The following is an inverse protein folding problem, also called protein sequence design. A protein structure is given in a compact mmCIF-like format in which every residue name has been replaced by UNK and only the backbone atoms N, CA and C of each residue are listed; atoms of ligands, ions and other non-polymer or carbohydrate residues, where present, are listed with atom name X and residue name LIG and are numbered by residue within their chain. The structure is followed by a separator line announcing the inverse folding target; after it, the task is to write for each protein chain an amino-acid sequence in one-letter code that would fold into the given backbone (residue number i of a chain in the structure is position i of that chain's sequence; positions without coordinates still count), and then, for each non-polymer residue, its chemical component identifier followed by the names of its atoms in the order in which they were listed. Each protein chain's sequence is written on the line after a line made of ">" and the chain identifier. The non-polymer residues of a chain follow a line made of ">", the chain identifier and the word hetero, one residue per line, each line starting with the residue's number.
data_IF_382474984114
#
_entry.id   IF_382474984114
#
_cell.length_a   1.000
_cell.length_b   1.000
_cell.length_c   1.000
_cell.angle_alpha   90.00
_cell.angle_beta   90.00
_cell.angle_gamma   90.00
#
_symmetry.space_group_name_H-M   'P 1'
#
loop_
_entity.id
_entity.type
_entity.pdbx_description
1 polymer ?
#
# COMPACT_ATOMS: atom_id res chain seq x y z
N UNK A 1 -87.65 0.44 -3.00
CA UNK A 1 -87.72 1.55 -4.30
C UNK A 1 -86.31 1.38 -4.69
N UNK A 2 -86.22 1.22 -6.05
CA UNK A 2 -86.94 0.63 -6.66
C UNK A 2 -87.15 2.04 -8.17
N UNK A 3 -86.74 2.49 -8.91
CA UNK A 3 -86.43 2.67 -10.21
C UNK A 3 -85.67 2.03 -11.14
N UNK A 4 -85.73 1.46 -12.44
CA UNK A 4 -86.25 1.55 -13.46
C UNK A 4 -85.24 2.79 -14.77
N UNK A 5 -85.27 2.32 -15.73
CA UNK A 5 -85.34 1.14 -17.08
C UNK A 5 -83.68 1.57 -17.71
N UNK A 6 -83.25 0.61 -18.37
CA UNK A 6 -83.96 0.04 -19.71
C UNK A 6 -84.56 1.00 -20.87
N UNK A 7 -83.42 0.85 -22.52
CA UNK A 7 -83.42 -0.12 -23.41
C UNK A 7 -82.36 0.40 -24.31
N UNK A 8 -81.73 0.15 -25.74
CA UNK A 8 -82.02 -1.39 -26.28
C UNK A 8 -80.82 -1.50 -27.28
N UNK A 9 -80.17 -2.42 -27.56
CA UNK A 9 -80.16 -2.89 -28.88
C UNK A 9 -79.18 -2.21 -30.38
N UNK A 10 -78.28 -3.10 -30.93
CA UNK A 10 -78.31 -3.32 -31.98
C UNK A 10 -77.03 -4.20 -32.78
N UNK A 11 -76.75 -4.80 -33.73
CA UNK A 11 -76.15 -5.66 -34.27
C UNK A 11 -76.28 -5.52 -35.59
N UNK A 12 -75.13 -5.32 -36.64
CA UNK A 12 -74.91 -5.47 -37.99
C UNK A 12 -73.06 -6.60 -38.10
N UNK A 13 -73.45 -6.92 -39.35
CA UNK A 13 -72.00 -7.25 -39.71
C UNK A 13 -70.89 -6.72 -41.35
N UNK A 14 -70.15 -6.73 -41.81
CA UNK A 14 -69.42 -7.26 -42.85
C UNK A 14 -68.00 -6.20 -43.32
N UNK A 15 -67.27 -6.38 -43.68
CA UNK A 15 -66.09 -7.53 -44.16
C UNK A 15 -64.80 -7.87 -44.38
N UNK A 16 -64.63 -8.99 -45.11
CA UNK A 16 -62.84 -8.64 -45.26
C UNK A 16 -62.18 -8.22 -46.21
N UNK A 17 -60.45 -8.54 -46.05
CA UNK A 17 -59.16 -8.57 -46.47
C UNK A 17 -58.70 -6.41 -47.08
N UNK A 18 -57.51 -6.21 -47.32
CA UNK A 18 -56.54 -7.33 -47.87
C UNK A 18 -55.40 -7.11 -47.38
N UNK A 19 -54.13 -7.88 -47.92
CA UNK A 19 -52.63 -8.37 -47.26
C UNK A 19 -52.00 -7.85 -47.87
N UNK A 20 -50.72 -7.84 -48.23
CA UNK A 20 -49.55 -7.66 -46.70
C UNK A 20 -48.73 -6.43 -47.28
N UNK A 21 -47.57 -6.55 -46.49
CA UNK A 21 -45.75 -5.74 -46.95
C UNK A 21 -45.37 -6.05 -45.79
N UNK A 22 -43.58 -6.05 -45.89
CA UNK A 22 -42.71 -6.74 -44.74
C UNK A 22 -42.10 -5.54 -44.07
N UNK A 23 -41.95 -6.14 -42.61
CA UNK A 23 -41.32 -5.30 -41.82
C UNK A 23 -39.55 -6.89 -41.63
N UNK A 24 -38.74 -6.55 -41.29
CA UNK A 24 -37.35 -7.15 -41.39
C UNK A 24 -37.27 -7.33 -39.56
N UNK A 25 -37.06 -8.91 -39.58
CA UNK A 25 -37.26 -9.52 -38.42
C UNK A 25 -35.67 -9.03 -38.04
N UNK A 26 -35.46 -8.18 -36.79
CA UNK A 26 -33.20 -8.10 -36.38
C UNK A 26 -33.62 -9.24 -35.14
N UNK A 27 -33.25 -10.14 -35.66
CA UNK A 27 -32.42 -11.36 -34.44
C UNK A 27 -31.58 -10.80 -33.68
N UNK A 28 -32.66 -10.53 -32.04
CA UNK A 28 -31.73 -9.58 -31.11
C UNK A 28 -31.12 -11.33 -30.39
N UNK A 29 -29.41 -11.21 -30.72
CA UNK A 29 -28.96 -12.09 -29.94
C UNK A 29 -28.52 -12.10 -28.65
N UNK A 30 -29.65 -12.53 -27.53
CA UNK A 30 -29.36 -12.28 -26.23
C UNK A 30 -28.44 -13.57 -25.86
N UNK A 31 -26.91 -12.60 -26.03
CA UNK A 31 -25.72 -13.46 -25.35
C UNK A 31 -25.96 -13.59 -23.80
N UNK A 32 -26.43 -14.20 -23.52
CA UNK A 32 -26.52 -15.12 -22.25
C UNK A 32 -25.22 -14.85 -21.66
N UNK A 33 -24.57 -14.41 -20.70
CA UNK A 33 -23.53 -14.38 -19.88
C UNK A 33 -23.37 -15.62 -19.64
N UNK A 34 -22.69 -16.25 -19.73
CA UNK A 34 -22.06 -17.44 -18.82
C UNK A 34 -21.96 -17.61 -17.85
N UNK A 35 -22.49 -18.52 -16.61
CA UNK A 35 -22.67 -18.77 -15.50
C UNK A 35 -21.02 -18.51 -14.69
N UNK A 36 -20.96 -17.46 -14.29
CA UNK A 36 -18.95 -17.63 -13.28
C UNK A 36 -19.43 -19.06 -13.09
N UNK A 37 -17.90 -19.41 -13.37
CA UNK A 37 -17.56 -20.77 -12.69
C UNK A 37 -18.10 -20.98 -11.43
N UNK A 38 -18.10 -22.27 -10.72
CA UNK A 38 -19.05 -21.90 -9.19
C UNK A 38 -18.03 -22.00 -8.19
N UNK A 39 -17.80 -21.30 -7.38
CA UNK A 39 -16.83 -21.28 -6.04
C UNK A 39 -16.91 -22.23 -5.46
N UNK A 40 -15.42 -22.55 -5.75
CA UNK A 40 -14.82 -24.22 -5.36
C UNK A 40 -14.96 -23.48 -3.36
N UNK A 41 -15.69 -23.88 -3.10
CA UNK A 41 -16.07 -23.69 -1.58
C UNK A 41 -14.79 -24.60 -0.43
N UNK A 42 -14.14 -25.84 -1.42
CA UNK A 42 -13.27 -26.38 -0.54
C UNK A 42 -11.91 -25.79 -0.73
N UNK A 43 -12.13 -24.68 -1.63
CA UNK A 43 -10.29 -23.72 -1.33
C UNK A 43 -10.92 -22.51 -0.97
N UNK A 44 -11.95 -21.94 -0.52
CA UNK A 44 -12.25 -20.88 0.10
C UNK A 44 -12.49 -21.31 1.76
N UNK A 45 -12.49 -22.35 2.13
CA UNK A 45 -13.03 -23.35 3.08
C UNK A 45 -12.66 -24.45 2.89
N UNK A 46 -11.22 -24.86 3.29
CA UNK A 46 -10.56 -26.28 3.57
C UNK A 46 -11.34 -27.20 4.82
N UNK A 47 -11.07 -28.18 4.51
CA UNK A 47 -11.43 -28.90 5.84
C UNK A 47 -10.67 -29.23 7.14
N UNK A 48 -11.47 -28.48 8.03
CA UNK A 48 -10.34 -28.24 9.62
C UNK A 48 -9.30 -29.15 9.57
N UNK A 49 -8.19 -28.90 9.77
CA UNK A 49 -7.20 -29.49 10.06
C UNK A 49 -7.02 -30.20 8.63
N UNK A 50 -7.11 -30.40 7.57
CA UNK A 50 -6.02 -30.61 5.98
C UNK A 50 -5.05 -29.77 5.93
N UNK A 51 -4.29 -30.32 5.30
CA UNK A 51 -2.60 -29.53 4.92
C UNK A 51 -3.04 -28.54 4.20
N UNK A 52 -4.14 -28.00 3.08
CA UNK A 52 -4.69 -27.05 2.65
C UNK A 52 -5.06 -25.85 3.68
N UNK A 53 -5.51 -26.24 4.50
CA UNK A 53 -5.91 -25.26 5.73
C UNK A 53 -4.62 -24.97 6.78
N UNK A 54 -4.22 -25.99 6.88
CA UNK A 54 -2.79 -25.47 8.11
C UNK A 54 -2.04 -24.64 7.11
N UNK A 55 -2.00 -24.77 5.95
CA UNK A 55 -1.01 -23.97 4.94
C UNK A 55 -1.73 -22.80 4.72
N UNK A 56 -3.23 -22.39 4.58
CA UNK A 56 -3.79 -21.14 4.81
C UNK A 56 -3.72 -20.39 6.17
N UNK A 57 -3.17 -21.15 7.15
CA UNK A 57 -2.99 -20.25 8.50
C UNK A 57 -2.01 -20.01 8.82
N UNK A 58 -0.92 -20.65 8.52
CA UNK A 58 0.28 -20.46 8.44
C UNK A 58 1.10 -19.70 7.33
N UNK A 59 0.33 -19.51 6.48
CA UNK A 59 0.99 -17.98 5.39
C UNK A 59 0.09 -16.99 5.98
N UNK A 60 -1.36 -16.90 6.36
CA UNK A 60 -1.95 -15.63 6.91
C UNK A 60 -0.95 -14.87 7.85
N UNK A 61 -0.70 -16.23 8.90
CA UNK A 61 0.55 -15.72 10.31
C UNK A 61 1.64 -15.57 9.87
N UNK A 62 1.76 -15.71 8.82
CA UNK A 62 3.35 -15.30 8.12
C UNK A 62 3.57 -14.45 7.54
N UNK A 63 2.23 -13.66 7.00
CA UNK A 63 1.88 -12.48 6.34
C UNK A 63 1.57 -11.04 7.40
N UNK A 64 0.79 -11.44 7.89
CA UNK A 64 1.00 -11.19 9.35
C UNK A 64 1.70 -10.32 10.37
N UNK A 65 2.81 -11.01 10.03
CA UNK A 65 4.26 -10.84 11.12
C UNK A 65 4.86 -9.90 10.20
N UNK A 66 4.95 -10.56 8.84
CA UNK A 66 5.29 -9.62 7.93
C UNK A 66 5.01 -8.09 8.22
N UNK A 67 3.79 -7.81 7.98
CA UNK A 67 3.25 -6.53 8.28
C UNK A 67 3.42 -5.89 9.47
N UNK A 68 3.59 -6.64 10.42
CA UNK A 68 4.24 -5.97 11.78
C UNK A 68 5.48 -5.55 11.58
N UNK A 69 6.87 -6.01 10.98
CA UNK A 69 7.76 -5.69 10.39
C UNK A 69 7.69 -4.94 9.74
N UNK A 70 7.15 -4.23 8.91
CA UNK A 70 6.92 -2.82 8.48
C UNK A 70 6.65 -1.47 9.55
N UNK A 71 5.58 -2.17 10.49
CA UNK A 71 4.63 -0.99 11.13
C UNK A 71 5.74 -0.85 12.26
N UNK A 72 6.41 -1.80 12.71
CA UNK A 72 7.79 -2.16 13.92
C UNK A 72 8.69 -1.52 13.34
N UNK A 73 9.55 -1.16 12.20
CA UNK A 73 10.71 -0.54 11.74
C UNK A 73 10.22 0.89 11.78
N UNK A 74 8.60 1.17 11.08
CA UNK A 74 8.28 2.69 11.13
C UNK A 74 8.39 3.05 12.35
N UNK A 75 7.63 2.51 13.49
CA UNK A 75 7.66 2.86 14.67
C UNK A 75 9.15 2.81 15.44
N UNK A 76 9.98 2.33 14.98
CA UNK A 76 11.31 2.18 15.65
C UNK A 76 12.17 3.65 15.36
N UNK A 77 12.16 3.85 14.18
CA UNK A 77 12.68 4.86 13.49
C UNK A 77 12.36 6.37 14.19
N UNK A 78 10.47 6.41 14.01
CA UNK A 78 10.09 7.44 14.72
C UNK A 78 10.28 7.94 16.10
N UNK A 79 10.39 6.56 17.13
CA UNK A 79 10.86 6.42 18.24
C UNK A 79 12.18 7.30 18.47
N UNK A 80 13.06 6.90 17.83
CA UNK A 80 14.51 6.86 17.57
C UNK A 80 14.69 8.65 17.11
N UNK A 81 13.89 9.39 16.52
CA UNK A 81 13.81 10.45 16.20
C UNK A 81 13.14 11.42 16.82
N UNK A 82 11.70 11.09 17.74
CA UNK A 82 11.59 11.75 19.05
C UNK A 82 12.48 11.88 20.37
N UNK A 83 13.04 11.10 20.20
CA UNK A 83 14.15 10.84 21.46
C UNK A 83 15.31 11.61 20.90
N UNK A 84 15.51 11.70 20.31
CA UNK A 84 16.91 12.46 19.67
C UNK A 84 16.35 13.81 19.66
N UNK A 85 15.08 14.17 19.33
CA UNK A 85 14.53 15.58 19.18
C UNK A 85 14.31 16.04 20.48
N UNK A 86 14.71 14.59 22.45
CA UNK A 86 14.30 15.12 23.55
C UNK A 86 12.95 15.78 23.96
N UNK A 87 11.85 14.57 22.81
CA UNK A 87 10.55 14.90 23.93
C UNK A 87 10.24 14.31 24.80
N UNK A 88 9.45 14.16 26.06
CA UNK A 88 9.72 13.50 26.95
C UNK A 88 8.63 12.35 27.09
N UNK A 89 9.04 11.43 27.02
CA UNK A 89 7.68 9.97 26.92
C UNK A 89 9.50 9.28 26.11
N UNK A 90 8.88 9.35 24.79
CA UNK A 90 9.58 8.26 24.24
C UNK A 90 11.24 7.83 24.25
N UNK A 91 12.21 8.62 25.01
CA UNK A 91 13.67 8.23 25.06
C UNK A 91 13.67 7.09 25.72
N UNK A 92 12.45 6.79 27.24
CA UNK A 92 12.18 5.78 27.90
C UNK A 92 12.19 4.64 27.46
N UNK A 93 10.89 4.64 25.78
CA UNK A 93 9.78 4.34 25.53
C UNK A 93 11.34 3.29 24.19
N UNK A 94 12.01 4.41 23.60
CA UNK A 94 13.11 4.00 22.46
C UNK A 94 14.14 3.09 23.23
N UNK A 95 14.69 2.99 24.91
CA UNK A 95 15.94 2.93 25.35
C UNK A 95 15.19 1.46 25.73
N UNK A 96 14.37 1.12 26.19
CA UNK A 96 14.18 -0.48 26.98
C UNK A 96 14.01 -0.98 24.91
N UNK A 97 13.35 -0.20 23.86
CA UNK A 97 13.36 -0.98 22.52
C UNK A 97 14.62 -1.53 22.20
N UNK A 98 15.44 -0.72 22.50
CA UNK A 98 16.54 -0.58 22.21
C UNK A 98 17.60 -1.74 22.77
N UNK A 99 17.56 -1.77 23.98
CA UNK A 99 18.07 -3.11 24.76
C UNK A 99 17.46 -4.33 24.56
N UNK A 100 16.27 -4.52 24.21
CA UNK A 100 15.40 -5.39 23.67
C UNK A 100 16.05 -6.11 22.29
N UNK A 101 16.41 -5.44 21.61
CA UNK A 101 16.86 -5.12 20.19
C UNK A 101 18.51 -5.90 20.37
N UNK A 102 18.90 -5.66 21.00
CA UNK A 102 20.35 -5.46 21.54
C UNK A 102 20.41 -6.94 22.19
N UNK A 103 19.99 -7.40 23.14
CA UNK A 103 20.06 -8.27 24.08
C UNK A 103 19.03 -9.80 23.35
N UNK A 104 18.48 -9.57 22.50
CA UNK A 104 17.98 -10.70 21.19
C UNK A 104 18.83 -10.91 20.27
N UNK A 105 19.51 -10.05 19.68
CA UNK A 105 21.37 -10.27 18.76
C UNK A 105 22.04 -10.86 19.38
N UNK A 106 22.73 -10.57 20.38
CA UNK A 106 24.03 -10.76 20.99
C UNK A 106 23.30 -12.59 21.78
N UNK A 107 22.24 -12.94 22.21
CA UNK A 107 21.40 -13.74 22.26
C UNK A 107 21.89 -15.19 21.49
N UNK A 108 21.02 -14.90 20.44
CA UNK A 108 21.18 -15.24 18.88
C UNK A 108 22.29 -16.01 18.34
N UNK A 109 23.52 -14.96 18.24
CA UNK A 109 25.04 -14.83 17.95
C UNK A 109 25.21 -15.71 19.09
N UNK A 110 24.97 -15.53 20.42
CA UNK A 110 25.69 -16.47 21.48
C UNK A 110 25.70 -18.14 21.47
N UNK A 111 24.02 -18.24 21.00
CA UNK A 111 23.88 -19.52 20.91
C UNK A 111 24.12 -20.22 19.81
N UNK A 112 24.39 -19.71 18.71
CA UNK A 112 25.45 -19.61 17.17
C UNK A 112 26.76 -20.08 17.82
N UNK A 113 27.54 -19.32 18.08
CA UNK A 113 28.63 -19.33 18.41
C UNK A 113 28.56 -20.99 19.24
N UNK A 114 28.40 -21.15 20.34
CA UNK A 114 28.35 -22.08 21.01
C UNK A 114 27.96 -23.30 20.12
N UNK A 115 26.80 -23.32 19.65
CA UNK A 115 26.72 -24.41 18.23
C UNK A 115 28.09 -24.55 17.37
N UNK A 116 28.59 -23.47 17.07
CA UNK A 116 29.83 -23.77 15.83
C UNK A 116 30.85 -24.26 16.43
N UNK A 117 31.33 -24.15 17.87
CA UNK A 117 32.54 -24.63 18.37
C UNK A 117 32.10 -26.18 19.35
N UNK A 118 31.02 -26.17 19.82
CA UNK A 118 30.45 -27.72 19.68
C UNK A 118 31.05 -28.20 18.41
N UNK A 119 30.66 -28.20 16.66
CA UNK A 119 30.30 -28.94 15.80
C UNK A 119 32.34 -28.55 15.91
N UNK A 120 32.81 -28.47 15.67
CA UNK A 120 34.43 -27.74 15.85
C UNK A 120 35.24 -28.63 16.78
N UNK A 121 34.50 -28.92 18.11
CA UNK A 121 35.36 -30.22 18.64
C UNK A 121 34.82 -31.23 18.79
N UNK A 122 33.75 -31.71 17.97
CA UNK A 122 33.49 -33.45 18.07
C UNK A 122 34.07 -33.99 16.56
N UNK A 123 34.42 -33.13 15.42
CA UNK A 123 34.79 -33.39 13.72
C UNK A 123 36.18 -32.66 13.36
N UNK A 124 36.46 -32.03 14.27
CA UNK A 124 37.97 -31.44 13.56
C UNK A 124 38.18 -30.43 12.50
N UNK A 125 37.17 -30.66 11.44
CA UNK A 125 36.54 -29.60 10.50
C UNK A 125 35.29 -29.08 10.90
N UNK A 126 34.75 -28.19 10.27
CA UNK A 126 33.25 -27.99 9.98
C UNK A 126 32.33 -28.26 9.01
N UNK A 127 31.85 -29.49 9.23
CA UNK A 127 30.79 -30.10 8.28
C UNK A 127 29.39 -29.12 9.10
N UNK A 128 28.80 -29.02 7.27
CA UNK A 128 27.54 -28.58 7.66
C UNK A 128 26.44 -29.11 8.15
N UNK A 129 26.61 -29.96 9.32
CA UNK A 129 25.59 -30.53 10.27
C UNK A 129 24.78 -29.08 10.54
N UNK A 130 23.47 -29.19 10.18
CA UNK A 130 22.53 -27.77 10.30
C UNK A 130 22.18 -27.69 11.73
N UNK A 131 23.01 -26.50 12.20
CA UNK A 131 21.90 -26.47 13.30
C UNK A 131 20.59 -26.34 13.30
N UNK A 132 19.45 -26.63 13.81
CA UNK A 132 18.15 -26.49 14.02
C UNK A 132 17.87 -25.43 14.74
N UNK A 133 18.50 -23.78 14.49
CA UNK A 133 18.17 -22.57 15.17
C UNK A 133 17.53 -21.78 13.78
N UNK A 134 16.36 -20.90 13.96
CA UNK A 134 15.95 -20.20 12.92
C UNK A 134 17.04 -19.24 12.62
N UNK A 135 17.51 -19.02 13.66
CA UNK A 135 18.67 -17.69 13.57
C UNK A 135 19.39 -18.08 12.49
N UNK A 136 19.87 -19.60 12.04
CA UNK A 136 21.22 -19.78 11.76
C UNK A 136 20.75 -20.38 9.94
N UNK A 137 19.20 -20.61 9.66
CA UNK A 137 18.40 -20.71 9.08
C UNK A 137 18.43 -19.63 7.96
N UNK A 138 17.76 -18.57 8.89
CA UNK A 138 17.15 -16.79 8.38
C UNK A 138 18.95 -16.21 8.04
N UNK A 139 19.88 -16.17 8.86
CA UNK A 139 21.07 -15.91 8.13
C UNK A 139 22.06 -16.45 7.27
N UNK A 140 21.39 -17.86 6.88
CA UNK A 140 21.79 -18.73 5.72
C UNK A 140 21.09 -17.99 4.76
N UNK A 141 19.97 -17.92 4.57
CA UNK A 141 18.81 -17.93 3.45
C UNK A 141 19.37 -16.38 3.02
N UNK A 142 19.17 -15.02 3.97
CA UNK A 142 18.86 -13.82 3.74
C UNK A 142 20.02 -13.08 4.26
N UNK A 143 20.81 -13.50 4.76
CA UNK A 143 22.18 -13.05 5.46
C UNK A 143 21.73 -12.48 6.69
N UNK A 144 22.77 -11.69 7.26
CA UNK A 144 23.10 -10.83 8.35
C UNK A 144 22.67 -9.57 8.28
N UNK A 145 22.37 -8.93 7.08
CA UNK A 145 22.04 -7.45 7.17
C UNK A 145 20.46 -7.51 7.01
N UNK A 146 19.73 -8.59 6.67
CA UNK A 146 18.12 -8.56 6.59
C UNK A 146 18.01 -9.13 8.20
N UNK A 147 18.25 -9.88 8.65
CA UNK A 147 18.22 -10.38 10.03
C UNK A 147 18.66 -9.20 11.28
N UNK A 148 19.35 -8.69 10.69
CA UNK A 148 19.70 -7.28 11.51
C UNK A 148 18.55 -6.05 11.36
N UNK A 149 17.68 -6.25 10.33
CA UNK A 149 16.68 -4.89 9.74
C UNK A 149 15.59 -5.64 10.76
N UNK A 150 15.33 -6.84 10.37
CA UNK A 150 14.39 -7.33 10.82
C UNK A 150 14.26 -7.67 12.56
N UNK A 151 15.49 -7.69 12.64
CA UNK A 151 15.16 -7.78 14.42
C UNK A 151 14.77 -6.92 15.21
N UNK A 152 14.91 -5.62 14.97
CA UNK A 152 14.43 -4.46 14.81
C UNK A 152 12.48 -4.31 15.33
N UNK A 153 12.36 -5.36 14.56
CA UNK A 153 10.44 -5.70 14.89
C UNK A 153 10.60 -6.81 15.75
N UNK A 154 9.36 -6.23 16.65
CA UNK A 154 9.08 -7.81 17.87
C UNK A 154 8.77 -8.90 17.36
N UNK A 155 7.54 -8.19 16.44
CA UNK A 155 6.99 -9.40 15.61
C UNK A 155 8.02 -10.29 14.72
N UNK A 156 9.00 -10.12 14.77
CA UNK A 156 10.09 -10.77 13.95
C UNK A 156 10.86 -11.87 15.33
N UNK A 157 11.22 -10.74 16.11
CA UNK A 157 11.98 -11.24 17.46
C UNK A 157 10.86 -12.48 18.27
N UNK A 158 9.76 -12.24 17.86
CA UNK A 158 8.84 -13.22 18.09
C UNK A 158 8.51 -14.26 17.21
N UNK A 159 8.37 -14.38 16.26
CA UNK A 159 8.10 -15.43 14.97
C UNK A 159 9.38 -16.38 14.98
N UNK A 160 10.64 -16.09 15.20
CA UNK A 160 11.87 -16.72 15.23
C UNK A 160 11.71 -17.61 16.62
N UNK A 161 11.00 -17.42 17.63
CA UNK A 161 10.67 -18.57 19.00
C UNK A 161 9.59 -19.28 19.29
N UNK A 162 8.37 -18.42 18.62
CA UNK A 162 7.11 -18.54 19.39
C UNK A 162 6.30 -19.31 17.89
N UNK A 163 6.57 -19.23 16.48
CA UNK A 163 5.87 -19.47 15.60
C UNK A 163 6.03 -21.06 15.51
N UNK A 164 5.53 -21.81 15.29
CA UNK A 164 5.13 -23.02 14.50
C UNK A 164 6.51 -23.30 12.90
N UNK A 165 7.33 -24.24 12.47
CA UNK A 165 7.82 -24.11 11.43
C UNK A 165 7.35 -24.06 10.25
N UNK A 166 6.01 -24.13 9.95
CA UNK A 166 4.74 -23.87 8.46
C UNK A 166 4.90 -21.93 8.53
N UNK A 167 4.73 -21.59 10.03
CA UNK A 167 4.45 -20.64 10.07
C UNK A 167 6.15 -19.62 9.45
N UNK A 168 7.06 -20.34 10.19
CA UNK A 168 8.06 -19.90 9.48
C UNK A 168 8.62 -19.88 8.60
N UNK A 169 8.28 -21.18 7.88
CA UNK A 169 8.95 -21.18 6.43
C UNK A 169 8.60 -20.69 5.43
N UNK A 170 6.98 -20.06 5.66
CA UNK A 170 6.15 -18.83 5.06
C UNK A 170 6.61 -17.18 5.49
N UNK A 171 7.02 -17.36 6.69
CA UNK A 171 7.86 -15.59 7.26
C UNK A 171 9.30 -16.06 6.04
N UNK A 172 10.04 -16.60 6.40
CA UNK A 172 11.24 -16.74 5.41
C UNK A 172 11.20 -16.72 4.09
N UNK A 173 10.05 -17.33 3.31
CA UNK A 173 9.89 -17.38 1.98
C UNK A 173 9.39 -15.56 1.69
N UNK A 174 8.82 -15.02 2.64
CA UNK A 174 7.47 -13.47 2.24
C UNK A 174 8.84 -12.73 2.66
N UNK A 175 9.78 -12.79 3.32
CA UNK A 175 10.93 -11.96 3.05
C UNK A 175 11.69 -11.67 2.70
N UNK A 176 12.03 -13.26 1.84
CA UNK A 176 12.79 -13.44 0.21
C UNK A 176 11.91 -12.40 -1.09
N UNK A 177 10.53 -12.83 -0.81
CA UNK A 177 10.30 -12.37 -1.96
C UNK A 177 9.80 -10.39 -1.73
N UNK A 178 10.16 -9.84 -0.47
CA UNK A 178 9.93 -8.46 -0.17
C UNK A 178 11.43 -8.32 0.28
N UNK A 179 12.66 -8.84 -0.10
CA UNK A 179 13.80 -8.37 0.55
C UNK A 179 14.31 -6.64 -0.28
N UNK A 180 13.96 -6.57 -1.17
CA UNK A 180 15.00 -4.85 -1.54
C UNK A 180 13.62 -4.11 -1.23
N UNK A 181 12.15 -4.23 -0.94
CA UNK A 181 11.57 -3.67 -0.24
C UNK A 181 11.42 -3.17 1.33
N UNK A 182 11.84 -4.63 2.08
CA UNK A 182 12.43 -4.11 3.52
C UNK A 182 13.17 -3.36 3.25
N UNK A 183 14.49 -3.55 2.49
CA UNK A 183 15.70 -2.69 2.68
C UNK A 183 15.49 -1.32 2.42
N UNK A 184 15.05 -1.18 1.30
CA UNK A 184 14.30 0.31 0.83
C UNK A 184 13.82 1.04 1.81
N UNK A 185 12.83 0.02 2.79
CA UNK A 185 11.88 1.00 3.43
C UNK A 185 12.40 1.10 5.20
N UNK A 186 13.67 0.03 5.01
CA UNK A 186 14.42 0.46 6.27
C UNK A 186 15.54 1.58 6.24
N UNK A 187 16.23 1.85 4.72
CA UNK A 187 17.02 2.73 4.69
C UNK A 187 16.63 3.99 4.04
N UNK A 188 15.07 4.17 4.09
CA UNK A 188 14.43 5.65 3.50
C UNK A 188 13.92 5.83 5.50
N UNK A 189 14.24 4.97 6.01
CA UNK A 189 13.97 5.88 7.62
C UNK A 189 15.04 5.75 8.43
N UNK A 190 16.07 5.71 7.86
CA UNK A 190 17.42 5.84 8.29
C UNK A 190 17.94 4.79 9.73
N UNK A 191 17.24 3.77 8.85
CA UNK A 191 17.53 2.76 10.45
C UNK A 191 18.72 2.09 10.46
N UNK A 192 19.74 2.49 11.49
CA UNK A 192 20.91 1.98 12.01
C UNK A 192 21.56 0.62 12.45
N UNK A 193 20.77 -0.45 11.73
CA UNK A 193 20.66 -1.51 11.72
C UNK A 193 21.94 -2.31 11.83
N UNK A 194 22.95 -1.27 11.42
CA UNK A 194 24.21 -1.70 11.77
C UNK A 194 25.30 -1.48 13.12
N UNK A 195 24.19 -0.92 14.47
CA UNK A 195 24.68 -0.57 15.83
C UNK A 195 25.00 -2.10 16.37
N UNK A 196 23.83 -2.79 16.53
CA UNK A 196 23.68 -3.77 17.02
C UNK A 196 24.49 -5.28 16.04
N UNK A 197 25.31 -5.12 15.29
CA UNK A 197 26.34 -5.84 14.40
C UNK A 197 27.67 -5.80 14.66
N UNK A 198 27.76 -4.65 14.65
CA UNK A 198 29.05 -3.25 14.95
C UNK A 198 30.34 -4.08 16.19
N UNK A 199 28.90 -4.66 17.26
CA UNK A 199 29.58 -4.73 18.64
C UNK A 199 30.67 -6.41 18.33
N UNK A 200 30.28 -6.72 17.53
CA UNK A 200 30.63 -8.29 17.04
C UNK A 200 32.00 -8.39 16.22
N UNK A 201 32.47 -6.60 15.15
CA UNK A 201 32.87 -6.66 14.20
C UNK A 201 34.30 -7.54 14.31
N UNK A 202 34.35 -7.31 15.55
CA UNK A 202 36.27 -7.85 15.65
C UNK A 202 35.65 -9.56 16.17
N UNK A 203 34.73 -10.20 16.56
CA UNK A 203 34.68 -11.61 16.35
C UNK A 203 34.40 -12.41 15.20
N UNK A 204 35.31 -14.13 15.36
CA UNK A 204 35.70 -14.40 14.04
C UNK A 204 33.98 -15.75 13.88
N UNK A 205 33.24 -14.68 13.85
CA UNK A 205 31.63 -15.29 13.63
C UNK A 205 31.61 -15.70 11.89
N UNK A 206 31.13 -16.97 12.02
CA UNK A 206 31.18 -17.38 9.81
C UNK A 206 30.24 -16.48 9.39
N UNK A 207 30.61 -15.84 8.51
CA UNK A 207 29.08 -14.77 7.46
C UNK A 207 29.14 -13.84 7.98
N UNK A 208 29.92 -13.06 8.57
CA UNK A 208 29.34 -11.64 9.06
C UNK A 208 30.22 -11.12 8.37
N UNK A 209 29.47 -9.82 7.45
CA UNK A 209 30.48 -8.67 6.86
C UNK A 209 31.21 -7.77 7.00
N UNK A 210 31.88 -7.07 6.97
CA UNK A 210 32.90 -6.26 7.19
C UNK A 210 31.57 -5.00 7.46
N UNK A 211 31.28 -4.74 8.21
CA UNK A 211 30.40 -3.96 8.86
C UNK A 211 30.82 -2.69 8.35
N UNK A 212 32.66 -2.22 8.03
CA UNK A 212 32.56 -0.54 7.52
C UNK A 212 32.73 -0.65 6.03
N UNK A 213 33.31 -1.43 5.25
CA UNK A 213 32.43 -1.69 3.88
C UNK A 213 31.07 -1.54 3.90
N UNK A 214 30.10 -2.34 4.47
CA UNK A 214 28.95 -2.13 4.89
C UNK A 214 28.34 -0.85 5.23
N UNK A 215 28.94 -0.08 5.72
CA UNK A 215 28.90 1.45 6.15
C UNK A 215 28.87 2.36 5.18
N UNK A 216 30.13 2.44 4.11
CA UNK A 216 30.76 2.87 3.25
C UNK A 216 29.59 3.24 2.12
N UNK A 217 29.02 1.86 1.67
CA UNK A 217 28.55 1.51 0.47
C UNK A 217 26.90 1.89 0.74
N UNK A 218 25.94 2.40 2.34
CA UNK A 218 24.92 2.85 2.52
C UNK A 218 25.11 4.41 2.52
N UNK A 219 26.02 4.89 3.26
CA UNK A 219 26.79 6.33 3.18
C UNK A 219 26.34 6.89 1.39
N UNK A 220 26.93 6.15 0.53
CA UNK A 220 26.99 6.07 -0.87
C UNK A 220 25.53 6.26 -1.34
N UNK A 221 24.77 5.45 -0.66
CA UNK A 221 22.90 5.35 -1.17
C UNK A 221 22.29 6.31 -0.61
N UNK A 222 21.86 7.18 -1.43
CA UNK A 222 20.62 8.57 -0.75
C UNK A 222 19.25 8.07 -0.90
N UNK A 223 18.57 8.10 -0.21
CA UNK A 223 16.96 7.92 -0.19
C UNK A 223 16.55 8.77 0.94
N UNK A 224 16.26 10.83 0.29
CA UNK A 224 16.23 11.45 1.03
C UNK A 224 15.00 11.60 1.42
N UNK A 225 13.93 10.81 0.69
CA UNK A 225 12.33 10.34 1.39
C UNK A 225 11.86 8.76 0.43
N UNK A 226 10.84 8.31 1.36
CA UNK A 226 10.27 6.92 0.51
C UNK A 226 10.14 7.17 -0.78
N UNK A 227 9.38 8.11 -1.50
CA UNK A 227 8.58 8.66 -2.53
C UNK A 227 9.23 8.99 -3.48
N UNK A 228 10.80 9.18 -3.11
CA UNK A 228 11.92 9.43 -4.06
C UNK A 228 13.00 8.28 -4.86
N UNK A 229 12.37 7.10 -4.10
CA UNK A 229 12.63 5.65 -5.14
C UNK A 229 11.42 4.77 -5.02
N UNK A 230 11.76 3.85 -6.77
CA UNK A 230 11.09 3.70 -7.23
C UNK A 230 11.97 2.09 -7.39
N UNK A 231 11.09 0.87 -7.15
CA UNK A 231 11.33 -0.32 -7.24
C UNK A 231 11.26 -0.44 -8.75
N UNK A 232 12.08 -1.33 -9.62
CA UNK A 232 11.73 -1.73 -10.60
C UNK A 232 11.26 -2.93 -11.59
N UNK A 233 11.23 -3.05 -12.49
CA UNK A 233 10.58 -5.00 -12.72
C UNK A 233 11.88 -5.66 -12.90
N UNK A 234 13.18 -5.30 -12.97
CA UNK A 234 14.41 -5.87 -12.74
C UNK A 234 15.31 -5.69 -11.54
N UNK A 235 14.53 -5.76 -9.94
CA UNK A 235 14.93 -5.36 -9.21
C UNK A 235 16.30 -4.67 -8.64
N UNK A 236 16.09 -3.12 -9.70
CA UNK A 236 17.04 -1.95 -9.09
C UNK A 236 16.21 -0.91 -8.78
N UNK A 237 16.78 -0.10 -8.70
CA UNK A 237 16.08 1.23 -8.12
C UNK A 237 16.46 2.34 -9.28
N UNK A 238 15.33 3.32 -8.66
CA UNK A 238 15.40 4.30 -9.99
C UNK A 238 15.01 5.29 -9.03
N UNK A 239 15.13 7.17 -9.72
CA UNK A 239 14.58 7.90 -9.71
C UNK A 239 13.34 8.21 -10.05
N UNK A 240 11.95 8.52 -9.34
CA UNK A 240 11.15 9.45 -10.45
C UNK A 240 11.17 10.60 -11.00
N UNK A 241 11.42 10.95 -12.21
CA UNK A 241 11.55 11.83 -13.11
C UNK A 241 10.36 12.31 -14.30
N UNK A 242 10.25 13.85 -14.57
CA UNK A 242 9.45 14.05 -15.60
C UNK A 242 10.21 15.19 -16.93
N UNK A 243 9.89 14.93 -17.77
CA UNK A 243 11.06 15.93 -19.04
C UNK A 243 12.29 15.92 -18.48
N UNK A 244 12.97 15.11 -18.43
CA UNK A 244 14.80 14.98 -17.68
C UNK A 244 14.75 15.69 -16.12
N UNK A 245 13.60 16.26 -15.23
CA UNK A 245 13.57 16.50 -13.99
C UNK A 245 13.23 15.37 -12.50
N UNK A 246 13.88 15.98 -11.97
CA UNK A 246 13.78 14.93 -10.58
C UNK A 246 12.28 15.49 -10.06
N UNK A 247 10.91 14.39 -9.75
CA UNK A 247 9.93 14.85 -8.82
C UNK A 247 9.94 15.38 -7.63
N UNK A 248 9.41 16.25 -7.50
CA UNK A 248 9.24 16.69 -5.98
C UNK A 248 8.43 16.31 -4.97
N UNK A 249 8.53 15.74 -4.05
CA UNK A 249 7.84 15.32 -3.34
C UNK A 249 7.05 16.81 -2.03
N UNK A 250 5.70 17.11 -1.71
CA UNK A 250 5.45 18.06 -1.38
C UNK A 250 4.89 17.40 0.03
N UNK A 251 4.25 18.60 1.05
CA UNK A 251 3.07 17.90 2.21
C UNK A 251 2.42 18.77 2.37
N UNK A 252 1.99 20.00 1.21
CA UNK A 252 1.07 20.44 1.17
C UNK A 252 0.80 21.08 0.21
N UNK A 253 -0.59 21.30 -1.08
CA UNK A 253 -0.54 22.06 -2.00
C UNK A 253 -0.50 23.48 -2.41
N UNK A 254 0.61 23.62 -3.35
CA UNK A 254 1.40 25.24 -3.37
C UNK A 254 0.19 25.69 -4.06
N UNK A 255 -0.22 27.16 -3.60
CA UNK A 255 -1.11 27.87 -4.28
C UNK A 255 -0.41 29.03 -4.91
N UNK A 256 -0.23 29.43 -6.18
CA UNK A 256 0.04 30.80 -6.70
C UNK A 256 -0.61 31.44 -7.59
N UNK A 257 -0.99 32.78 -6.78
CA UNK A 257 -2.09 33.73 -7.54
C UNK A 257 -1.68 34.17 -8.44
N UNK A 258 -0.13 33.95 -9.05
CA UNK A 258 -0.11 35.13 -10.01
C UNK A 258 -0.20 34.14 -11.46
N UNK A 259 -0.57 33.19 -11.30
CA UNK A 259 -0.91 31.67 -12.23
C UNK A 259 -2.49 31.54 -12.35
N UNK A 260 -3.29 31.98 -11.28
CA UNK A 260 -4.67 31.94 -10.82
C UNK A 260 -5.55 33.25 -11.72
N UNK A 261 -4.88 33.59 -13.11
CA UNK A 261 -6.21 34.94 -13.58
C UNK A 261 -5.56 36.28 -12.71
N UNK A 262 -4.21 36.76 -11.44
CA UNK A 262 -4.19 37.58 -10.72
C UNK A 262 -5.35 37.49 -9.73
N UNK A 263 -6.04 36.58 -9.42
CA UNK A 263 -6.98 36.20 -8.09
C UNK A 263 -6.00 35.94 -6.94
N UNK A 264 -6.10 36.76 -5.83
CA UNK A 264 -5.24 36.79 -4.90
C UNK A 264 -5.82 35.92 -3.96
N UNK A 265 -6.66 35.29 -3.93
CA UNK A 265 -7.37 34.18 -2.90
C UNK A 265 -7.36 32.62 -3.48
N UNK A 266 -6.84 31.97 -2.47
CA UNK A 266 -6.88 30.53 -2.65
C UNK A 266 -8.01 30.18 -2.70
N UNK A 267 -8.11 29.24 -3.57
CA UNK A 267 -9.63 28.58 -4.15
C UNK A 267 -9.88 27.49 -3.39
N UNK A 268 -9.11 26.93 -2.09
CA UNK A 268 -9.71 26.04 -1.48
C UNK A 268 -9.93 26.28 -0.28
N UNK A 269 -10.07 27.61 0.31
CA UNK A 269 -10.42 28.07 1.58
C UNK A 269 -12.01 27.74 1.74
N UNK A 270 -12.35 27.09 2.33
CA UNK A 270 -13.90 26.90 2.69
C UNK A 270 -14.54 27.27 3.14
N UNK A 271 -14.52 29.02 3.60
CA UNK A 271 -15.10 30.13 3.71
C UNK A 271 -14.19 31.39 2.84
N UNK A 272 -14.59 31.73 1.99
CA UNK A 272 -14.34 33.14 1.17
C UNK A 272 -14.67 34.76 2.76
N UNK A 273 -13.23 35.19 2.10
CA UNK A 273 -13.43 36.67 2.66
C UNK A 273 -14.59 37.48 2.85
N UNK A 274 -15.58 37.15 1.18
CA UNK A 274 -16.60 37.78 1.31
C UNK A 274 -18.19 37.01 1.62
N UNK A 275 -18.20 36.34 2.62
CA UNK A 275 -19.05 35.23 3.26
C UNK A 275 -19.33 34.38 2.49
N UNK A 276 -19.47 34.32 1.35
CA UNK A 276 -19.39 32.93 0.38
C UNK A 276 -19.23 31.55 0.48
N UNK A 277 -19.65 30.72 1.07
CA UNK A 277 -19.33 29.51 0.97
C UNK A 277 -19.18 28.47 -0.21
N UNK A 278 -18.09 27.72 -0.43
CA UNK A 278 -18.24 27.08 -1.40
C UNK A 278 -19.51 25.89 -1.39
N UNK A 279 -19.79 25.47 -2.13
CA UNK A 279 -21.17 24.52 -1.62
C UNK A 279 -20.70 23.11 -1.90
N UNK A 280 -19.07 22.72 -1.08
CA UNK A 280 -18.56 21.53 -1.24
C UNK A 280 -18.35 21.18 0.74
N UNK A 281 -18.92 20.38 0.93
CA UNK A 281 -18.83 20.16 2.57
C UNK A 281 -18.66 21.38 3.47
N UNK A 282 -19.94 21.48 3.86
CA UNK A 282 -20.36 22.59 4.84
C UNK A 282 -19.81 22.01 6.24
N UNK A 283 -19.27 20.74 6.58
CA UNK A 283 -19.01 20.21 8.00
C UNK A 283 -17.48 20.05 7.32
N UNK A 284 -16.77 19.75 8.67
CA UNK A 284 -15.31 19.39 8.78
C UNK A 284 -14.88 17.83 8.65
N UNK A 285 -14.65 16.59 7.79
CA UNK A 285 -14.55 15.74 7.41
C UNK A 285 -14.12 14.54 8.51
N UNK A 286 -13.43 15.33 9.68
CA UNK A 286 -12.45 14.70 10.48
C UNK A 286 -13.16 15.12 11.94
N UNK A 287 -14.40 16.03 11.96
CA UNK A 287 -14.27 16.76 13.85
C UNK A 287 -16.26 17.14 13.38
N UNK A 288 -16.71 17.07 12.23
CA UNK A 288 -18.21 17.20 12.04
C UNK A 288 -18.38 18.84 12.33
N UNK A 289 -17.57 19.65 12.91
CA UNK A 289 -17.50 21.28 12.67
C UNK A 289 -17.90 21.81 11.35
N UNK A 290 -19.02 22.83 11.42
CA UNK A 290 -19.79 23.52 10.19
C UNK A 290 -18.77 24.75 10.33
N UNK A 291 -18.30 25.48 11.45
CA UNK A 291 -16.97 26.27 11.42
C UNK A 291 -15.69 25.67 10.72
N UNK A 292 -15.03 26.93 10.15
CA UNK A 292 -13.54 26.80 9.92
C UNK A 292 -12.82 26.23 11.22
N UNK A 293 -11.94 25.33 11.34
CA UNK A 293 -11.45 24.70 12.68
C UNK A 293 -10.07 23.84 11.96
N UNK A 294 -8.57 23.74 12.79
CA UNK A 294 -7.52 23.79 12.60
C UNK A 294 -6.77 22.20 12.25
N UNK A 295 -8.33 21.27 11.92
CA UNK A 295 -7.48 19.75 11.56
C UNK A 295 -7.06 19.87 10.38
N UNK A 296 -6.34 18.68 10.48
CA UNK A 296 -5.10 18.23 9.64
C UNK A 296 -5.11 16.73 9.39
N UNK A 297 -5.48 16.43 8.42
CA UNK A 297 -5.32 14.79 7.53
C UNK A 297 -3.85 14.18 7.95
N UNK A 298 -3.53 13.66 9.13
CA UNK A 298 -2.48 13.13 9.41
C UNK A 298 -2.59 11.97 9.16
N UNK A 299 -2.42 11.47 7.47
CA UNK A 299 -2.87 10.11 7.38
C UNK A 299 -1.33 9.65 7.62
N UNK A 300 -1.04 8.12 7.58
CA UNK A 300 -0.33 7.24 7.96
C UNK A 300 0.10 6.14 6.85
N UNK A 301 -1.10 6.12 5.51
CA UNK A 301 -0.34 5.51 4.50
C UNK A 301 0.33 5.87 4.04
N UNK A 302 0.66 7.06 3.86
CA UNK A 302 2.37 7.66 3.30
C UNK A 302 3.33 6.94 3.76
N UNK A 303 3.37 6.39 5.18
CA UNK A 303 4.43 5.97 5.62
C UNK A 303 4.32 4.21 5.60
N UNK A 304 3.58 3.57 4.82
CA UNK A 304 3.09 2.33 4.49
C UNK A 304 2.71 2.09 2.94
N UNK A 305 3.25 3.04 2.12
CA UNK A 305 3.31 2.30 0.55
C UNK A 305 4.86 2.51 0.31
N UNK A 306 4.79 2.11 -0.96
CA UNK A 306 6.10 2.03 -1.78
C UNK A 306 5.77 2.44 -3.13
N UNK A 307 6.70 3.17 -4.20
CA UNK A 307 6.41 3.30 -5.53
C UNK A 307 7.42 1.91 -5.94
N UNK A 308 6.61 1.37 -7.31
CA UNK A 308 6.81 0.03 -7.73
C UNK A 308 6.48 0.40 -9.11
N UNK A 309 7.29 -0.36 -10.36
CA UNK A 309 7.04 -0.75 -11.85
C UNK A 309 6.23 -1.54 -11.88
N UNK A 310 5.53 -1.92 -13.06
CA UNK A 310 4.08 -2.82 -12.66
C UNK A 310 4.28 -2.38 -15.00
N UNK A 311 4.53 -4.17 -15.31
CA UNK A 311 4.87 -4.25 -16.42
C UNK A 311 3.77 -3.18 -17.66
N UNK A 312 2.61 -2.85 -17.28
CA UNK A 312 1.79 -2.42 -18.59
C UNK A 312 1.38 -0.64 -18.13
N UNK A 313 1.65 -0.43 -16.89
CA UNK A 313 1.31 0.77 -16.41
C UNK A 313 2.19 1.63 -15.95
N UNK A 314 3.54 1.10 -15.64
CA UNK A 314 4.55 2.26 -15.45
C UNK A 314 4.97 2.16 -14.12
N UNK A 315 4.88 3.27 -13.47
CA UNK A 315 5.18 3.27 -12.06
C UNK A 315 3.95 3.59 -11.09
N UNK A 316 3.53 2.53 -10.52
CA UNK A 316 2.47 2.64 -9.41
C UNK A 316 3.12 2.67 -8.16
N UNK A 317 1.86 2.42 -7.33
CA UNK A 317 2.13 2.01 -6.09
C UNK A 317 1.35 1.18 -5.18
N UNK A 318 2.36 0.23 -4.64
CA UNK A 318 1.67 -0.95 -3.77
C UNK A 318 1.71 -0.61 -2.01
N UNK A 319 0.98 -0.91 -1.90
CA UNK A 319 0.89 -1.55 -0.21
C UNK A 319 1.62 -2.12 0.00
N UNK A 320 1.57 -1.63 1.98
CA UNK A 320 2.71 -2.17 2.62
C UNK A 320 1.99 -2.72 4.13
N UNK A 321 0.94 -2.37 3.97
CA UNK A 321 -0.22 -3.17 4.93
C UNK A 321 -1.63 -2.92 4.77
N UNK A 322 -2.18 -3.71 5.34
CA UNK A 322 -3.80 -3.55 4.99
C UNK A 322 -4.76 -2.56 5.14
N UNK A 323 -5.20 -1.59 4.48
CA UNK A 323 -5.87 -0.80 3.98
C UNK A 323 -7.44 -1.11 4.43
N UNK A 324 -8.89 -0.99 4.99
CA UNK A 324 -9.99 -1.18 5.08
C UNK A 324 -10.83 -0.41 4.35
N UNK A 325 -12.15 -0.80 4.00
CA UNK A 325 -12.39 -0.29 3.23
C UNK A 325 -13.34 1.46 4.27
N UNK A 326 -13.19 2.83 3.22
CA UNK A 326 -13.84 3.39 3.77
C UNK A 326 -12.34 4.65 4.41
N UNK A 327 -11.30 3.96 4.64
CA UNK A 327 -10.24 4.59 4.74
C UNK A 327 -9.48 5.73 3.82
N UNK A 328 -9.43 7.05 4.94
CA UNK A 328 -8.87 7.55 3.72
C UNK A 328 -7.58 7.86 3.77
N UNK A 329 -6.94 7.63 2.52
CA UNK A 329 -5.45 7.31 2.60
C UNK A 329 -4.99 8.61 2.65
N UNK A 330 -4.89 9.60 1.58
CA UNK A 330 -3.87 11.03 2.14
C UNK A 330 -4.86 11.93 0.86
N UNK A 331 -4.69 13.15 1.27
CA UNK A 331 -5.03 13.99 0.18
C UNK A 331 -3.63 14.39 -1.07
N UNK A 332 -4.80 14.62 -1.85
CA UNK A 332 -4.12 14.48 -3.70
C UNK A 332 -3.43 15.53 -3.64
N UNK A 333 -2.29 15.66 -3.48
CA UNK A 333 -1.18 17.08 -3.19
C UNK A 333 -1.01 17.59 -4.64
N UNK A 334 -0.95 18.86 -4.97
CA UNK A 334 -0.69 19.28 -6.58
C UNK A 334 0.09 20.93 -6.11
N UNK A 335 1.14 21.34 -6.92
CA UNK A 335 1.14 22.59 -7.28
C UNK A 335 0.33 23.59 -8.55
N UNK A 336 0.17 24.49 -8.24
CA UNK A 336 -1.10 25.49 -9.03
C UNK A 336 -2.61 24.55 -9.21
N UNK A 337 -3.66 25.18 -8.06
CA UNK A 337 -5.05 25.07 -8.37
C UNK A 337 -5.10 26.43 -9.38
N UNK A 338 -6.44 26.30 -10.38
CA UNK A 338 -7.11 25.72 -10.64
C UNK A 338 -7.28 23.95 -11.92
N UNK A 339 -5.81 23.81 -12.28
CA UNK A 339 -5.48 22.98 -12.79
C UNK A 339 -4.81 21.65 -12.47
N UNK A 340 -5.28 20.76 -11.77
CA UNK A 340 -4.43 19.55 -11.03
C UNK A 340 -3.44 18.82 -12.05
N UNK A 341 -1.96 19.29 -11.52
CA UNK A 341 -0.94 18.92 -12.27
C UNK A 341 0.33 18.20 -11.73
N UNK A 342 0.22 17.28 -10.77
CA UNK A 342 1.33 16.62 -10.12
C UNK A 342 2.95 16.28 -11.25
N UNK A 343 2.91 16.68 -12.24
CA UNK A 343 4.05 16.40 -13.01
C UNK A 343 5.48 16.21 -12.41
N UNK A 344 5.73 17.63 -11.93
CA UNK A 344 7.00 17.78 -11.52
C UNK A 344 6.13 17.71 -9.62
N UNK A 345 5.60 18.33 -8.92
CA UNK A 345 5.27 18.54 -7.85
C UNK A 345 3.76 17.99 -7.11
N UNK A 346 3.79 17.00 -6.38
CA UNK A 346 2.92 16.15 -5.36
C UNK A 346 3.57 15.09 -4.19
N UNK A 347 2.46 14.72 -3.88
CA UNK A 347 3.15 13.46 -3.05
C UNK A 347 2.96 11.95 -3.68
N UNK A 348 2.87 11.28 -2.93
CA UNK A 348 2.60 9.15 -3.61
C UNK A 348 1.48 9.23 -4.07
N UNK A 349 0.62 10.25 -4.06
CA UNK A 349 -1.01 9.64 -4.90
C UNK A 349 -0.52 10.09 -6.24
N UNK A 350 0.35 10.54 -6.31
CA UNK A 350 0.20 10.89 -7.98
C UNK A 350 0.89 9.77 -8.70
N UNK A 351 1.19 8.62 -8.47
CA UNK A 351 1.64 7.46 -9.01
C UNK A 351 0.55 6.44 -8.85
N UNK A 352 -0.99 6.74 -8.45
CA UNK A 352 -2.07 5.63 -8.48
C UNK A 352 -2.08 5.84 -9.80
N UNK A 353 -1.81 4.14 -10.24
CA UNK A 353 -2.53 3.80 -11.44
C UNK A 353 -3.75 3.80 -11.82
N UNK A 354 -4.12 3.77 -13.22
CA UNK A 354 -5.77 3.57 -13.40
C UNK A 354 -6.20 1.88 -13.63
N UNK A 355 -6.87 1.61 -12.24
CA UNK A 355 -7.63 0.40 -13.06
C UNK A 355 -9.37 0.58 -13.22
N UNK A 356 -10.27 -0.20 -14.19
CA UNK A 356 -11.57 -0.39 -14.15
C UNK A 356 -12.45 -0.98 -12.70
N UNK A 357 -11.71 -1.85 -12.12
CA UNK A 357 -11.92 -2.27 -10.82
C UNK A 357 -10.72 -1.71 -9.78
N UNK A 358 -11.31 -0.44 -9.56
CA UNK A 358 -9.97 0.01 -8.64
C UNK A 358 -10.25 -0.04 -6.85
N UNK A 359 -9.25 0.25 -6.06
CA UNK A 359 -9.45 -0.34 -4.94
C UNK A 359 -9.79 1.20 -3.98
N UNK A 360 -9.28 2.17 -4.87
CA UNK A 360 -9.66 3.72 -4.36
C UNK A 360 -10.75 4.47 -5.21
N UNK A 361 -11.29 5.66 -4.82
CA UNK A 361 -11.53 6.99 -5.27
C UNK A 361 -11.32 8.15 -5.01
N UNK A 362 -11.23 9.35 -5.60
CA UNK A 362 -10.97 10.53 -5.46
C UNK A 362 -12.44 11.16 -5.33
N UNK A 363 -12.61 11.59 -3.71
CA UNK A 363 -13.58 12.37 -3.32
C UNK A 363 -13.23 13.77 -3.09
N UNK A 364 -13.88 14.48 -3.27
CA UNK A 364 -13.70 15.76 -2.65
C UNK A 364 -14.22 16.12 -1.17
N UNK A 365 -13.77 16.84 -0.30
CA UNK A 365 -13.94 16.72 1.41
C UNK A 365 -13.48 18.44 1.86
N UNK A 366 -14.20 18.70 2.95
CA UNK A 366 -13.51 19.76 3.45
C UNK A 366 -12.82 19.14 4.96
N UNK A 367 -11.61 19.71 5.10
CA UNK A 367 -10.60 19.31 6.37
C UNK A 367 -10.52 20.35 6.90
N UNK A 368 -10.62 21.36 8.11
CA UNK A 368 -10.54 22.47 9.21
C UNK A 368 -10.58 23.32 7.63
N UNK A 369 -10.08 24.38 7.77
CA UNK A 369 -10.14 25.58 6.42
C UNK A 369 -10.19 25.10 5.12
N UNK A 370 -10.28 24.00 4.83
CA UNK A 370 -9.77 23.98 3.42
C UNK A 370 -10.45 22.63 2.78
N UNK A 371 -10.88 23.05 1.45
CA UNK A 371 -11.79 21.84 0.55
C UNK A 371 -10.48 21.23 -0.08
N UNK A 372 -10.46 20.36 -0.15
CA UNK A 372 -8.93 18.89 -0.82
C UNK A 372 -10.04 18.04 -1.61
N UNK A 373 -9.20 17.73 -2.22
CA UNK A 373 -9.41 16.00 -2.86
C UNK A 373 -8.46 15.17 -2.05
N UNK A 374 -9.48 14.17 -1.48
CA UNK A 374 -8.68 12.70 -0.65
C UNK A 374 -8.74 11.21 -2.05
N UNK A 375 -7.65 10.99 -1.85
CA UNK A 375 -7.84 9.48 -1.79
C UNK A 375 -8.42 8.51 -0.94
N UNK A 376 -9.73 7.65 -1.52
CA UNK A 376 -10.15 7.00 -0.43
C UNK A 376 -10.43 5.56 -0.73
N UNK A 377 -10.27 4.44 0.23
CA UNK A 377 -10.61 3.36 -0.13
C UNK A 377 -11.96 2.84 -0.21
N UNK A 378 -12.54 2.30 -1.32
CA UNK A 378 -14.05 1.89 -1.59
C UNK A 378 -13.66 0.38 -1.15
N UNK A 379 -12.89 -0.61 -0.57
CA UNK A 379 -13.38 -1.73 -0.84
C UNK A 379 -11.96 -1.87 0.06
N UNK A 380 -11.39 -2.93 0.61
CA UNK A 380 -10.38 -3.42 1.52
C UNK A 380 -9.12 -3.61 0.53
N UNK A 381 -8.24 -3.05 0.65
CA UNK A 381 -7.03 -3.24 0.18
C UNK A 381 -5.88 -4.18 0.35
N UNK A 382 -5.47 -5.05 0.04
CA UNK A 382 -4.66 -6.24 0.72
C UNK A 382 -2.94 -5.76 0.77
N UNK A 383 -2.63 -6.40 1.66
CA UNK A 383 -0.80 -6.32 1.37
C UNK A 383 -0.29 -6.43 0.48
N UNK A 384 0.87 -5.72 -0.38
CA UNK A 384 1.55 -5.98 -1.42
C UNK A 384 0.26 -5.90 -2.56
N UNK A 385 -0.81 -5.60 -2.37
CA UNK A 385 -1.65 -5.31 -3.73
C UNK A 385 -1.18 -3.54 -4.72
N UNK A 386 -1.83 -3.48 -5.68
CA UNK A 386 -1.69 -2.44 -6.18
C UNK A 386 -2.81 -1.30 -6.09
N UNK A 387 -2.31 -0.69 -5.33
CA UNK A 387 -3.19 1.29 -5.33
C UNK A 387 -3.63 1.59 -5.97
N UNK A 388 -5.20 1.28 -6.82
CA UNK A 388 -5.67 2.14 -8.17
C UNK A 388 -6.98 2.89 -8.21
N UNK A 389 -7.31 3.68 -8.67
CA UNK A 389 -8.25 4.16 -8.78
C UNK A 389 -8.83 4.80 -10.44
N UNK A 390 -9.94 4.93 -10.10
CA UNK A 390 -11.30 5.14 -11.87
C UNK A 390 -10.42 6.71 -11.94
N UNK A 391 -10.16 7.05 -13.07
CA UNK A 391 -9.47 8.46 -13.49
C UNK A 391 -10.78 8.82 -14.53
N UNK A 392 -12.08 7.65 -14.59
CA UNK A 392 -13.52 8.28 -15.16
C UNK A 392 -13.06 8.81 -16.76
N UNK A 393 -14.19 8.10 -17.49
CA UNK A 393 -14.42 8.44 -19.16
C UNK A 393 -13.77 10.01 -19.37
N UNK A 394 -13.44 10.98 -18.78
CA UNK A 394 -13.48 12.54 -19.15
C UNK A 394 -12.10 12.38 -19.39
N UNK A 395 -10.67 11.75 -18.56
CA UNK A 395 -9.83 11.50 -18.97
C UNK A 395 -9.32 11.02 -20.26
N UNK A 396 -9.90 9.47 -20.79
CA UNK A 396 -9.72 8.66 -21.87
C UNK A 396 -10.24 9.19 -23.21
N UNK A 397 -11.47 10.20 -22.68
CA UNK A 397 -11.87 11.27 -23.97
C UNK A 397 -11.29 12.17 -24.40
N UNK A 398 -10.09 12.53 -24.09
CA UNK A 398 -9.01 13.63 -24.60
C UNK A 398 -7.58 13.19 -24.57
N UNK A 399 -7.17 11.88 -24.68
CA UNK A 399 -6.62 10.78 -24.52
C UNK A 399 -5.93 9.61 -25.22
N UNK A 400 -4.93 10.02 -26.56
CA UNK A 400 -4.71 8.92 -27.56
C UNK A 400 -3.86 7.40 -26.96
N UNK A 401 -4.44 6.79 -25.82
CA UNK A 401 -4.09 5.82 -25.29
C UNK A 401 -5.15 5.04 -24.39
N UNK A 402 -5.00 3.74 -24.89
CA UNK A 402 -6.02 2.87 -24.10
C UNK A 402 -5.91 1.96 -22.74
N UNK A 403 -6.99 1.81 -22.37
CA UNK A 403 -6.83 0.74 -21.08
C UNK A 403 -6.22 -0.06 -20.90
N UNK A 404 -4.78 -0.03 -20.34
CA UNK A 404 -3.94 -1.21 -20.17
C UNK A 404 -4.59 -1.96 -18.30
N UNK A 405 -5.05 -1.68 -17.87
CA UNK A 405 -5.59 -2.56 -16.32
C UNK A 405 -5.68 -3.96 -16.52
N UNK A 406 -6.05 -4.62 -17.75
CA UNK A 406 -6.66 -6.01 -17.47
C UNK A 406 -7.83 -6.32 -17.07
N UNK A 407 -8.31 -5.46 -16.69
CA UNK A 407 -9.95 -5.48 -16.10
C UNK A 407 -11.22 -4.84 -17.27
N UNK A 408 -10.57 -4.09 -18.53
CA UNK A 408 -11.17 -3.37 -19.31
C UNK A 408 -12.02 -4.53 -20.16
N UNK A 409 -13.37 -5.17 -20.07
CA UNK A 409 -14.05 -5.55 -20.72
C UNK A 409 -14.65 -5.36 -22.38
N UNK A 410 -13.49 -4.74 -23.04
CA UNK A 410 -13.69 -4.36 -24.01
C UNK A 410 -14.90 -3.12 -24.46
N UNK A 411 -15.12 -2.64 -23.52
CA UNK A 411 -15.95 -1.45 -23.49
C UNK A 411 -15.45 0.11 -23.59
N UNK A 412 -14.45 -0.12 -22.92
CA UNK A 412 -13.72 1.58 -22.16
C UNK A 412 -14.70 2.58 -22.05
N UNK A 413 -15.89 2.34 -22.08
CA UNK A 413 -16.93 3.71 -21.29
C UNK A 413 -17.96 2.87 -20.75
N UNK A 414 -18.33 3.26 -19.44
CA UNK A 414 -19.55 2.68 -18.68
C UNK A 414 -21.00 3.29 -19.43
#
# INVERSE_FOLDING_TARGET
>A
MAQTRNKATKKAKMVNAPKPINKKTTNRRTTSKAPTPPVDIYKLFPPWGSEEALNQTANQEATDILLAVYHDINAYCNLERLATEKVYGPVETFSNLLVFTEGFVEREIGYYMSCVESFKAERGEFQLVTPNSRFFEFVTALGWKMFAICSHAEAFRRGIKEADDRTWGYLVQKIQENFLSIELFAHSRTLKWRNILWVHQGCAIPGLPDMKADIETHMAWKVDHPHHTIITLDGKLKEPTYNGKLQEHINESIYDPKKWSGRKQDPTLRQMPNGNSTNVGCECALCGSPASCDCRLTSRAGELVELREYPNTGTGVRALTRFMRGDILEIFMVRNLCTICPHQFGNWTRYVSHSCRPSTQFTTRTIGDRVVCTLEAIRDILPFEEITVGYGDRYWSSADYACLCGHCDGSGIE
#
